data_IF_086480356306
#
_entry.id   IF_086480356306
#
_cell.length_a   1.000
_cell.length_b   1.000
_cell.length_c   1.000
_cell.angle_alpha   90.00
_cell.angle_beta   90.00
_cell.angle_gamma   90.00
#
_symmetry.space_group_name_H-M   'P 1'
#
loop_
_entity.id
_entity.type
_entity.pdbx_description
1 polymer ?
#
# COMPACT_ATOMS: atom_id res chain seq x y z
N UNK A 1 -22.07 -85.22 16.89
CA UNK A 1 -22.24 -83.94 17.82
C UNK A 1 -21.85 -84.08 19.04
N UNK A 2 -20.99 -84.55 20.51
CA UNK A 2 -21.06 -84.85 21.39
C UNK A 2 -21.73 -83.95 22.00
N UNK A 3 -22.54 -83.76 22.85
CA UNK A 3 -23.23 -82.59 23.76
C UNK A 3 -22.04 -82.33 24.94
N UNK A 4 -21.19 -83.03 25.37
CA UNK A 4 -19.94 -82.38 25.94
C UNK A 4 -18.98 -81.71 25.07
N UNK A 5 -19.02 -82.24 23.69
CA UNK A 5 -18.06 -80.78 23.28
C UNK A 5 -19.05 -79.57 22.98
N UNK A 6 -20.28 -79.01 23.34
CA UNK A 6 -21.45 -78.17 22.99
C UNK A 6 -20.69 -77.40 24.45
N UNK A 7 -20.87 -77.72 25.53
CA UNK A 7 -20.68 -77.38 27.07
C UNK A 7 -19.66 -76.69 27.21
N UNK A 8 -18.30 -77.47 26.51
CA UNK A 8 -17.03 -76.67 26.58
C UNK A 8 -16.58 -74.96 25.86
N UNK A 9 -17.49 -75.47 24.77
CA UNK A 9 -17.62 -74.48 23.73
C UNK A 9 -18.39 -73.06 24.26
N UNK A 10 -19.40 -73.35 25.38
CA UNK A 10 -20.43 -72.47 25.43
C UNK A 10 -19.63 -71.74 26.90
N UNK A 11 -19.08 -73.00 27.76
CA UNK A 11 -18.46 -72.02 28.79
C UNK A 11 -16.75 -71.60 28.11
N UNK A 12 -16.10 -71.64 27.27
CA UNK A 12 -15.74 -70.81 26.69
C UNK A 12 -15.76 -69.59 26.43
N UNK A 13 -16.82 -69.31 25.84
CA UNK A 13 -17.73 -68.18 25.19
C UNK A 13 -18.03 -67.65 26.08
N UNK A 14 -18.20 -67.89 27.06
CA UNK A 14 -18.79 -67.28 28.57
C UNK A 14 -17.40 -66.86 28.99
N UNK A 15 -16.51 -67.03 29.17
CA UNK A 15 -15.39 -66.56 29.79
C UNK A 15 -15.01 -65.57 28.92
N UNK A 16 -14.93 -65.70 27.23
CA UNK A 16 -14.50 -64.32 26.57
C UNK A 16 -15.91 -62.96 26.74
N UNK A 17 -16.70 -63.50 26.17
CA UNK A 17 -17.79 -62.48 27.03
C UNK A 17 -17.55 -61.55 28.39
N UNK A 18 -17.27 -62.24 29.27
CA UNK A 18 -17.09 -61.65 30.79
C UNK A 18 -15.71 -60.89 30.57
N UNK A 19 -14.82 -61.50 30.00
CA UNK A 19 -13.24 -60.63 29.75
C UNK A 19 -13.48 -59.42 28.68
N UNK A 20 -13.99 -59.51 27.50
CA UNK A 20 -14.55 -58.67 26.98
C UNK A 20 -15.46 -57.65 27.64
N UNK A 21 -16.13 -58.01 28.45
CA UNK A 21 -17.02 -56.64 29.36
C UNK A 21 -16.20 -56.15 29.86
N UNK A 22 -15.39 -56.53 31.07
CA UNK A 22 -14.05 -55.87 31.60
C UNK A 22 -13.15 -55.19 31.21
N UNK A 23 -12.17 -55.57 29.66
CA UNK A 23 -11.67 -55.04 28.97
C UNK A 23 -12.73 -53.42 28.22
N UNK A 24 -13.84 -53.37 27.90
CA UNK A 24 -14.63 -52.57 28.06
C UNK A 24 -14.97 -51.85 28.69
N UNK A 25 -15.24 -52.12 30.05
CA UNK A 25 -15.36 -50.86 31.14
C UNK A 25 -14.03 -50.37 32.03
N UNK A 26 -13.05 -51.20 31.48
CA UNK A 26 -11.62 -50.42 31.64
C UNK A 26 -11.25 -49.68 30.23
N UNK A 27 -11.79 -49.75 29.18
CA UNK A 27 -11.49 -48.96 28.29
C UNK A 27 -12.01 -47.58 28.15
N UNK A 28 -13.61 -47.46 28.67
CA UNK A 28 -14.61 -47.02 28.63
C UNK A 28 -14.10 -45.71 30.09
N UNK A 29 -13.59 -46.26 30.84
CA UNK A 29 -12.87 -45.39 31.96
C UNK A 29 -12.00 -44.79 32.06
N UNK A 30 -11.40 -45.33 31.22
CA UNK A 30 -9.79 -44.41 30.57
C UNK A 30 -10.32 -43.43 29.53
N UNK A 31 -11.50 -43.81 28.77
CA UNK A 31 -11.54 -42.88 27.64
C UNK A 31 -12.03 -41.47 28.57
N UNK A 32 -13.18 -41.85 29.34
CA UNK A 32 -13.83 -40.58 29.98
C UNK A 32 -12.63 -39.79 30.66
N UNK A 33 -12.09 -40.76 31.37
CA UNK A 33 -10.83 -39.90 32.16
C UNK A 33 -10.27 -38.64 31.48
N UNK A 34 -9.42 -39.48 30.43
CA UNK A 34 -8.79 -38.99 29.14
C UNK A 34 -9.41 -37.46 28.41
N UNK A 35 -10.92 -37.95 28.56
CA UNK A 35 -11.95 -36.77 27.87
C UNK A 35 -12.13 -35.44 28.87
N UNK A 36 -12.36 -35.42 30.20
CA UNK A 36 -12.01 -35.03 30.60
C UNK A 36 -11.23 -34.32 31.28
N UNK A 37 -9.48 -34.68 31.44
CA UNK A 37 -8.64 -34.23 31.72
C UNK A 37 -8.37 -33.51 30.48
N UNK A 38 -8.57 -33.85 29.17
CA UNK A 38 -8.11 -32.50 28.08
C UNK A 38 -9.02 -31.64 28.45
N UNK A 39 -10.63 -31.76 28.58
CA UNK A 39 -11.67 -30.61 28.72
C UNK A 39 -11.01 -29.72 30.23
N UNK A 40 -10.52 -30.42 31.16
CA UNK A 40 -9.71 -29.36 32.20
C UNK A 40 -8.71 -28.45 31.54
N UNK A 41 -7.91 -29.61 31.06
CA UNK A 41 -6.43 -28.56 30.62
C UNK A 41 -7.09 -27.30 29.50
N UNK A 42 -7.76 -27.83 28.35
CA UNK A 42 -8.41 -26.69 27.53
C UNK A 42 -8.89 -25.48 28.25
N UNK A 43 -10.09 -25.82 29.20
CA UNK A 43 -10.60 -24.58 30.06
C UNK A 43 -9.35 -23.97 31.09
N UNK A 44 -8.48 -24.55 31.75
CA UNK A 44 -7.43 -23.54 32.08
C UNK A 44 -6.47 -22.82 31.15
N UNK A 45 -6.21 -23.46 29.97
CA UNK A 45 -5.27 -22.71 28.72
C UNK A 45 -6.29 -21.55 28.41
N UNK A 46 -7.48 -21.66 28.59
CA UNK A 46 -8.54 -20.19 28.06
C UNK A 46 -8.82 -19.35 29.03
N UNK A 47 -8.42 -20.27 29.98
CA UNK A 47 -8.44 -19.18 31.20
C UNK A 47 -7.27 -18.06 31.62
N UNK A 48 -6.44 -18.94 31.45
CA UNK A 48 -4.95 -18.41 31.11
C UNK A 48 -4.82 -17.17 30.21
N UNK A 49 -5.42 -17.22 28.77
CA UNK A 49 -5.65 -16.53 27.47
C UNK A 49 -6.26 -15.67 27.84
N UNK A 50 -7.61 -15.69 28.70
CA UNK A 50 -8.23 -14.91 28.59
C UNK A 50 -7.88 -13.61 29.92
N UNK A 51 -7.40 -14.26 30.97
CA UNK A 51 -6.60 -13.48 31.92
C UNK A 51 -5.42 -12.14 31.31
N UNK A 52 -4.44 -12.94 30.08
CA UNK A 52 -3.74 -12.31 29.75
C UNK A 52 -3.88 -10.90 28.52
N UNK A 53 -5.06 -11.37 27.93
CA UNK A 53 -5.58 -10.54 27.25
C UNK A 53 -6.17 -9.41 27.94
N UNK A 54 -6.81 -9.38 28.65
CA UNK A 54 -7.06 -8.66 29.97
C UNK A 54 -6.37 -7.97 30.71
N UNK A 55 -4.85 -8.49 30.92
CA UNK A 55 -3.72 -7.44 30.86
C UNK A 55 -3.30 -7.00 30.03
N UNK A 56 -3.36 -7.16 28.83
CA UNK A 56 -2.70 -6.41 27.30
C UNK A 56 -3.42 -5.79 27.53
N UNK A 57 -4.89 -5.73 27.12
CA UNK A 57 -6.39 -4.52 27.21
C UNK A 57 -5.76 -3.52 27.96
N UNK A 58 -5.40 -3.65 29.61
CA UNK A 58 -5.41 -2.52 30.48
C UNK A 58 -4.16 -2.11 30.34
N UNK A 59 -3.13 -2.47 29.89
CA UNK A 59 -1.64 -1.92 29.54
C UNK A 59 -1.44 -0.63 28.29
N UNK A 60 -2.35 -1.34 27.05
CA UNK A 60 -2.43 -0.67 26.05
C UNK A 60 -3.69 0.70 26.13
N UNK A 61 -4.57 0.52 27.22
CA UNK A 61 -5.00 1.99 27.66
C UNK A 61 -4.44 2.61 28.60
N UNK A 62 -3.36 2.29 29.47
CA UNK A 62 -2.52 2.86 29.89
C UNK A 62 -1.92 3.85 29.36
N UNK A 63 -0.85 2.94 28.41
CA UNK A 63 -0.19 3.51 27.11
C UNK A 63 -0.85 4.72 25.75
N UNK A 64 -1.90 4.31 25.86
CA UNK A 64 -2.91 5.05 24.90
C UNK A 64 -3.30 6.23 25.40
N UNK A 65 -3.40 6.38 27.01
CA UNK A 65 -4.28 7.79 28.30
C UNK A 65 -2.52 8.43 27.51
N UNK A 66 -1.37 8.00 28.56
CA UNK A 66 -0.39 8.55 28.65
C UNK A 66 0.46 9.50 27.20
N UNK A 67 0.09 8.47 26.07
CA UNK A 67 0.34 9.59 25.26
C UNK A 67 -0.28 10.41 24.41
N UNK A 68 -1.77 9.99 25.07
CA UNK A 68 -2.43 11.23 24.53
C UNK A 68 -2.41 12.90 25.27
N UNK A 69 -1.81 12.63 26.66
CA UNK A 69 -1.28 13.30 28.00
C UNK A 69 0.17 14.07 27.33
N UNK A 70 0.79 13.14 26.26
CA UNK A 70 2.59 14.00 25.82
C UNK A 70 1.78 14.45 24.87
N UNK A 71 0.82 14.29 24.08
CA UNK A 71 0.51 14.77 22.89
C UNK A 71 -0.12 16.34 22.73
N UNK A 72 -1.36 16.25 24.13
CA UNK A 72 -1.48 17.74 24.63
C UNK A 72 -0.82 18.80 25.43
N UNK A 73 0.74 18.15 25.95
CA UNK A 73 1.62 18.79 26.61
C UNK A 73 2.29 19.48 25.54
N UNK A 74 2.73 18.47 24.43
CA UNK A 74 3.45 19.19 23.25
C UNK A 74 2.48 20.12 22.43
N UNK A 75 1.01 20.20 22.46
CA UNK A 75 0.41 20.97 21.53
C UNK A 75 -0.01 22.48 22.56
N UNK A 76 0.11 22.13 23.99
CA UNK A 76 0.21 23.51 24.53
C UNK A 76 1.37 23.91 24.65
N UNK A 77 2.76 23.28 24.97
CA UNK A 77 4.08 24.11 24.63
C UNK A 77 4.20 24.57 23.14
N UNK A 78 3.61 24.18 22.22
CA UNK A 78 3.65 25.05 20.62
C UNK A 78 2.75 25.47 20.36
N UNK A 79 1.78 26.18 21.34
CA UNK A 79 0.83 26.99 21.01
C UNK A 79 1.27 28.38 22.30
N UNK A 80 1.83 28.11 23.19
CA UNK A 80 2.70 29.01 23.90
C UNK A 80 3.65 29.57 23.01
N UNK A 81 4.72 28.63 22.37
CA UNK A 81 5.62 29.30 21.48
C UNK A 81 4.96 29.96 20.25
N UNK A 82 3.96 29.76 19.79
CA UNK A 82 3.53 30.62 18.77
C UNK A 82 2.70 32.08 19.12
N UNK A 83 2.07 32.06 20.93
CA UNK A 83 1.60 33.13 21.24
C UNK A 83 3.25 33.80 21.16
N UNK A 84 4.14 32.96 21.92
CA UNK A 84 5.33 34.12 21.73
C UNK A 84 6.12 34.74 20.25
N UNK A 85 6.04 33.98 19.56
CA UNK A 85 6.19 34.40 18.09
C UNK A 85 5.53 35.73 17.98
N UNK A 86 4.35 35.42 18.37
CA UNK A 86 3.32 37.04 17.94
C UNK A 86 3.63 38.19 18.54
N UNK A 87 3.74 37.49 20.04
CA UNK A 87 3.85 38.12 20.79
C UNK A 87 5.36 40.01 20.36
N UNK A 88 6.50 38.67 19.62
CA UNK A 88 7.82 39.10 19.45
C UNK A 88 7.62 40.16 18.24
N UNK A 89 7.24 39.05 17.05
CA UNK A 89 6.54 39.47 15.92
C UNK A 89 5.54 41.05 15.69
N UNK A 90 4.71 41.15 17.12
CA UNK A 90 4.17 42.58 17.28
C UNK A 90 5.00 43.72 17.68
N UNK A 91 5.88 43.23 18.63
CA UNK A 91 7.23 44.56 19.55
C UNK A 91 7.89 44.40 18.61
N UNK A 92 8.61 43.58 17.63
CA UNK A 92 9.09 44.02 16.34
C UNK A 92 9.00 44.54 15.05
N UNK A 93 7.50 44.09 14.72
CA UNK A 93 6.62 45.06 14.06
C UNK A 93 6.24 46.61 13.92
N UNK A 94 6.28 46.83 15.61
CA UNK A 94 5.70 48.33 15.65
C UNK A 94 6.89 48.85 16.14
N UNK A 95 8.24 48.33 16.11
CA UNK A 95 9.30 48.97 16.01
C UNK A 95 9.98 48.93 14.39
N UNK A 96 9.61 48.10 13.51
CA UNK A 96 10.31 48.32 12.79
C UNK A 96 8.92 49.11 11.22
N UNK A 97 8.09 49.33 11.57
CA UNK A 97 7.03 49.87 10.76
C UNK A 97 6.96 50.95 10.33
N UNK A 98 7.66 51.98 11.19
CA UNK A 98 7.92 53.87 10.80
C UNK A 98 8.68 54.62 9.93
N UNK A 99 10.24 54.05 10.13
CA UNK A 99 11.31 54.80 9.66
C UNK A 99 12.36 54.95 8.64
N UNK A 100 12.24 53.30 8.41
CA UNK A 100 13.70 53.17 7.46
C UNK A 100 13.30 52.28 6.73
N UNK A 101 12.43 51.92 5.80
CA UNK A 101 12.04 51.07 4.45
C UNK A 101 11.30 51.95 3.42
N UNK A 102 10.87 53.04 3.59
CA UNK A 102 9.98 54.16 2.96
C UNK A 102 10.98 54.99 2.22
N UNK A 103 12.43 54.78 1.80
CA UNK A 103 13.35 55.75 0.79
C UNK A 103 14.15 55.20 0.26
N UNK A 104 14.15 54.72 -0.45
CA UNK A 104 15.38 53.59 -1.32
C UNK A 104 16.67 54.04 -1.09
N UNK A 105 16.91 53.76 -0.34
CA UNK A 105 18.63 53.45 0.52
C UNK A 105 19.10 52.14 -0.61
N UNK A 106 19.98 52.69 -1.21
CA UNK A 106 21.02 52.11 -1.89
C UNK A 106 21.77 50.43 -0.72
N UNK A 107 21.92 49.53 -0.88
CA UNK A 107 22.40 48.83 0.06
C UNK A 107 23.87 49.04 -0.13
N UNK A 108 24.86 49.16 0.89
CA UNK A 108 26.25 49.11 1.10
C UNK A 108 26.69 47.97 -0.04
N UNK A 109 27.44 48.23 -0.95
CA UNK A 109 28.61 47.79 -1.78
C UNK A 109 29.24 46.68 -0.96
N UNK A 110 29.16 47.01 0.31
CA UNK A 110 29.77 46.05 1.00
C UNK A 110 28.82 44.83 1.76
N UNK A 111 27.74 44.58 1.18
CA UNK A 111 26.97 43.53 1.52
C UNK A 111 26.42 42.82 0.28
N UNK A 112 27.47 42.62 -0.55
CA UNK A 112 27.40 41.28 -1.36
C UNK A 112 27.69 40.01 -1.04
N UNK A 113 26.66 39.83 -0.69
CA UNK A 113 26.65 38.35 0.13
C UNK A 113 26.13 37.16 -0.51
N UNK A 114 27.02 36.28 -1.44
CA UNK A 114 26.79 35.02 -1.92
C UNK A 114 25.95 34.09 -1.22
N UNK A 115 24.76 33.37 -1.70
CA UNK A 115 23.96 32.39 -1.24
C UNK A 115 24.43 31.21 -1.74
N UNK A 116 25.62 30.19 -1.31
CA UNK A 116 25.72 29.08 -2.56
C UNK A 116 24.70 28.11 -1.34
N UNK A 117 23.30 27.87 -2.15
CA UNK A 117 22.46 26.90 -2.01
C UNK A 117 23.28 25.99 -2.22
N UNK A 118 23.61 24.56 -1.86
CA UNK A 118 24.41 23.56 -1.96
C UNK A 118 23.03 22.32 -1.79
N UNK A 119 22.01 21.80 -2.87
CA UNK A 119 20.98 21.03 -1.92
C UNK A 119 22.06 19.69 -2.01
N UNK A 120 21.99 19.37 -0.88
CA UNK A 120 22.15 18.14 -0.84
C UNK A 120 21.26 16.87 -1.22
N UNK A 121 21.23 16.97 -2.47
CA UNK A 121 20.18 15.88 -3.40
C UNK A 121 21.11 14.76 -2.90
N UNK A 122 20.21 14.02 -1.66
CA UNK A 122 21.29 12.69 -1.65
C UNK A 122 20.31 11.50 -2.85
N UNK A 123 21.00 11.69 -4.18
CA UNK A 123 21.11 10.52 -5.08
C UNK A 123 20.53 9.08 -4.28
N UNK A 124 18.80 9.18 -4.32
CA UNK A 124 18.46 7.93 -4.28
C UNK A 124 18.88 7.16 -5.20
N UNK A 125 19.48 5.97 -5.17
CA UNK A 125 19.90 4.82 -6.52
C UNK A 125 18.83 5.18 -7.48
N UNK A 126 19.33 5.64 -8.33
CA UNK A 126 18.73 5.56 -9.67
C UNK A 126 18.58 3.75 -9.65
N UNK A 127 16.83 3.29 -9.74
CA UNK A 127 17.11 1.66 -9.80
C UNK A 127 17.08 1.69 -11.17
N UNK A 128 17.29 1.01 -12.23
CA UNK A 128 17.31 1.19 -13.82
C UNK A 128 16.41 1.08 -14.31
N UNK A 129 15.91 1.63 -15.34
CA UNK A 129 14.78 0.38 -15.93
C UNK A 129 14.92 -0.44 -17.06
N UNK A 130 13.45 -1.33 -16.97
CA UNK A 130 13.44 -2.97 -17.33
C UNK A 130 14.17 -2.60 -19.33
N UNK A 131 15.17 -3.46 -18.84
CA UNK A 131 15.35 -3.89 -20.52
C UNK A 131 14.12 -4.18 -21.47
N UNK A 132 13.75 -3.44 -22.08
CA UNK A 132 13.08 -4.12 -23.47
C UNK A 132 13.67 -4.79 -24.26
N UNK A 133 12.65 -5.48 -25.01
CA UNK A 133 13.11 -6.58 -26.06
C UNK A 133 14.28 -5.76 -27.52
N UNK A 134 14.90 -6.03 -27.75
CA UNK A 134 15.69 -5.40 -28.90
C UNK A 134 14.09 -5.23 -29.66
N UNK A 135 14.12 -4.33 -30.82
CA UNK A 135 13.52 -4.10 -32.00
C UNK A 135 14.46 -5.54 -32.82
N UNK A 136 13.50 -6.62 -33.44
CA UNK A 136 13.54 -6.84 -34.57
C UNK A 136 12.82 -5.87 -35.77
N UNK A 137 14.12 -5.22 -36.28
CA UNK A 137 13.63 -4.43 -37.49
C UNK A 137 13.81 -5.78 -38.82
N UNK A 138 12.81 -5.87 -39.22
CA UNK A 138 12.69 -6.51 -40.03
C UNK A 138 13.46 -5.91 -41.54
N UNK A 139 14.13 -6.89 -42.68
CA UNK A 139 14.74 -5.97 -43.51
C UNK A 139 13.50 -5.91 -44.79
N UNK A 140 13.20 -5.18 -45.46
CA UNK A 140 13.04 -5.01 -46.86
C UNK A 140 12.83 -3.78 -47.64
N UNK A 141 13.86 -3.22 -48.74
CA UNK A 141 12.76 -1.98 -49.55
C UNK A 141 13.49 -1.19 -49.36
N UNK A 142 14.24 -0.50 -50.95
CA UNK A 142 14.72 0.34 -51.77
C UNK A 142 14.27 0.15 -52.17
N UNK A 143 13.85 1.54 -52.31
CA UNK A 143 13.54 2.64 -53.73
C UNK A 143 13.24 4.15 -53.81
N UNK A 144 13.94 4.95 -54.07
CA UNK A 144 14.49 6.35 -54.66
C UNK A 144 13.23 7.07 -55.49
N UNK A 145 13.46 8.28 -55.23
CA UNK A 145 13.48 9.59 -56.43
C UNK A 145 12.16 9.99 -56.53
N UNK A 146 11.88 11.53 -56.43
CA UNK A 146 11.70 12.40 -57.59
C UNK A 146 10.50 13.56 -56.78
N UNK A 147 11.27 14.49 -56.61
CA UNK A 147 11.34 15.76 -57.22
C UNK A 147 10.46 16.85 -57.82
N UNK A 148 10.29 18.12 -57.26
CA UNK A 148 10.33 19.42 -57.76
C UNK A 148 8.75 20.06 -58.35
N UNK A 149 7.98 20.89 -57.89
CA UNK A 149 7.73 21.92 -58.85
C UNK A 149 6.34 22.67 -58.29
N UNK A 150 6.16 23.91 -58.07
CA UNK A 150 5.03 25.17 -58.06
C UNK A 150 4.69 24.94 -58.94
N UNK A 151 2.92 25.43 -58.80
CA UNK A 151 2.64 27.30 -58.94
C UNK A 151 1.33 27.88 -58.69
N UNK A 152 0.94 28.85 -58.07
CA UNK A 152 0.17 30.44 -58.28
C UNK A 152 -1.30 29.70 -58.87
N UNK A 153 -2.28 30.51 -57.73
CA UNK A 153 -2.96 31.59 -58.46
C UNK A 153 -4.29 31.49 -57.50
N UNK A 154 -4.15 33.11 -57.11
CA UNK A 154 -5.02 33.92 -56.19
C UNK A 154 -5.98 34.69 -57.20
N UNK A 155 -7.18 35.38 -57.16
CA UNK A 155 -7.63 36.48 -56.32
C UNK A 155 -9.10 36.56 -56.42
N UNK A 156 -10.02 37.65 -55.77
CA UNK A 156 -9.83 38.06 -54.38
C UNK A 156 -11.75 38.61 -54.35
N UNK A 157 -11.53 38.85 -53.13
CA UNK A 157 -12.27 39.93 -51.85
C UNK A 157 -13.60 40.45 -52.48
N UNK A 158 -14.96 40.66 -51.23
CA UNK A 158 -15.31 42.15 -51.67
C UNK A 158 -16.54 41.84 -50.15
N UNK A 159 -15.88 42.75 -49.32
CA UNK A 159 -16.92 43.42 -47.82
C UNK A 159 -17.67 45.15 -48.77
N UNK A 160 -18.52 44.98 -48.32
CA UNK A 160 -18.70 46.19 -47.17
C UNK A 160 -20.14 45.91 -45.99
N UNK A 161 -19.73 47.13 -45.11
CA UNK A 161 -20.76 47.33 -44.33
C UNK A 161 -22.46 47.70 -43.92
N UNK A 162 -22.75 48.30 -42.99
CA UNK A 162 -23.65 48.86 -42.63
C UNK A 162 -24.45 48.66 -41.32
N UNK A 163 -24.07 49.33 -40.38
CA UNK A 163 -25.60 50.14 -39.11
C UNK A 163 -26.20 48.84 -38.19
N UNK A 164 -25.76 49.41 -37.17
CA UNK A 164 -26.90 49.69 -35.84
C UNK A 164 -28.11 50.69 -35.68
N UNK A 165 -29.08 51.11 -34.87
CA UNK A 165 -29.07 50.62 -33.59
C UNK A 165 -29.97 50.36 -32.72
N UNK A 166 -29.88 50.29 -31.55
CA UNK A 166 -30.97 50.65 -30.44
C UNK A 166 -32.19 50.10 -30.12
N UNK A 167 -32.28 49.58 -28.62
CA UNK A 167 -33.44 48.81 -27.64
C UNK A 167 -33.25 48.52 -26.47
N UNK A 168 -33.31 49.22 -25.68
CA UNK A 168 -33.87 49.50 -24.04
C UNK A 168 -33.70 47.74 -23.13
N UNK A 169 -32.74 48.38 -21.98
CA UNK A 169 -32.68 47.69 -20.36
C UNK A 169 -33.59 46.94 -19.75
N UNK A 170 -34.39 46.94 -18.64
CA UNK A 170 -33.29 46.84 -17.89
C UNK A 170 -33.32 45.73 -16.49
N UNK A 171 -31.92 45.33 -16.03
CA UNK A 171 -31.99 45.13 -14.31
C UNK A 171 -32.25 44.05 -14.05
N UNK A 172 -31.00 42.93 -13.58
CA UNK A 172 -30.65 42.84 -12.16
C UNK A 172 -29.54 42.69 -11.66
N UNK A 173 -28.98 42.95 -10.92
CA UNK A 173 -27.98 43.46 -9.44
C UNK A 173 -27.69 42.08 -8.88
N UNK A 174 -26.99 41.56 -8.50
CA UNK A 174 -24.89 42.15 -7.93
C UNK A 174 -23.81 40.54 -7.27
N UNK A 175 -23.22 41.23 -7.73
CA UNK A 175 -22.03 40.86 -6.52
C UNK A 175 -21.79 39.73 -6.27
N UNK A 176 -20.18 39.30 -6.39
CA UNK A 176 -19.71 37.97 -5.74
C UNK A 176 -18.06 37.80 -5.49
N UNK A 177 -17.65 38.32 -5.48
CA UNK A 177 -16.35 38.76 -4.82
C UNK A 177 -15.51 37.13 -5.39
N UNK A 178 -14.50 37.89 -6.38
CA UNK A 178 -12.93 37.48 -6.62
C UNK A 178 -12.22 36.88 -5.36
N UNK A 179 -12.15 35.88 -4.65
CA UNK A 179 -11.18 35.46 -3.88
C UNK A 179 -10.07 34.96 -4.37
N UNK A 180 -9.15 35.07 -4.45
CA UNK A 180 -7.62 34.05 -5.29
C UNK A 180 -7.37 33.22 -3.78
N UNK A 181 -8.11 32.18 -3.43
CA UNK A 181 -7.46 31.45 -2.93
C UNK A 181 -6.04 30.79 -3.54
N UNK A 182 -4.66 31.17 -2.61
CA UNK A 182 -3.52 30.30 -2.77
C UNK A 182 -3.58 29.18 -3.04
N UNK A 183 -3.43 29.08 -4.72
CA UNK A 183 -3.18 27.80 -5.28
C UNK A 183 -1.85 27.43 -4.91
N UNK A 184 -1.52 26.43 -3.47
CA UNK A 184 -0.40 25.70 -3.55
C UNK A 184 -0.83 24.92 -4.65
N UNK A 185 0.07 25.16 -5.74
CA UNK A 185 0.64 24.15 -6.69
C UNK A 185 0.45 22.66 -6.32
N UNK A 186 -0.15 21.80 -6.04
CA UNK A 186 -0.16 20.61 -5.83
C UNK A 186 0.61 20.34 -7.34
N UNK A 187 1.51 19.78 -7.51
CA UNK A 187 2.01 19.04 -8.87
C UNK A 187 0.79 17.61 -8.71
N UNK A 188 -0.23 18.04 -9.39
CA UNK A 188 -1.34 16.53 -9.93
C UNK A 188 -0.11 15.78 -10.49
N UNK A 189 0.45 14.97 -9.99
CA UNK A 189 1.16 14.01 -10.60
C UNK A 189 -0.49 12.94 -11.06
N UNK A 190 -0.60 12.62 -12.41
CA UNK A 190 -1.45 12.11 -12.38
C UNK A 190 -0.90 10.78 -12.21
N UNK A 191 -1.60 9.80 -11.18
CA UNK A 191 -1.68 8.32 -10.48
C UNK A 191 -2.44 7.55 -10.94
N UNK A 192 -2.32 6.61 -11.68
CA UNK A 192 -3.07 5.60 -11.96
C UNK A 192 -3.57 4.67 -10.87
N UNK A 193 -4.95 5.29 -10.10
CA UNK A 193 -5.32 5.00 -9.14
C UNK A 193 -6.30 3.48 -9.20
N UNK A 194 -6.48 3.15 -10.27
CA UNK A 194 -7.52 2.06 -10.67
C UNK A 194 -6.88 1.09 -11.95
N UNK A 195 -6.86 -0.18 -12.46
CA UNK A 195 -6.52 -0.97 -13.67
C UNK A 195 -7.53 -0.46 -14.62
N UNK A 196 -7.22 -0.54 -15.39
CA UNK A 196 -7.99 -0.05 -16.70
C UNK A 196 -9.16 -1.29 -16.74
N UNK A 197 -8.40 -2.92 -16.64
CA UNK A 197 -9.64 -4.00 -16.61
C UNK A 197 -9.66 -4.67 -15.33
N UNK A 198 -10.87 -4.41 -14.60
CA UNK A 198 -11.27 -4.63 -12.83
C UNK A 198 -12.07 -6.00 -12.77
N UNK A 199 -11.84 -7.15 -12.81
CA UNK A 199 -13.10 -8.21 -13.03
C UNK A 199 -13.50 -8.14 -11.04
N UNK A 200 -11.88 -7.64 -10.56
CA UNK A 200 -12.79 -8.13 -9.11
C UNK A 200 -12.69 -9.58 -9.03
N UNK A 201 -11.94 -9.75 -7.54
CA UNK A 201 -11.60 -11.06 -6.76
C UNK A 201 -12.51 -11.26 -5.35
N UNK A 202 -13.09 -12.48 -5.36
CA UNK A 202 -13.79 -12.19 -4.15
C UNK A 202 -12.34 -12.81 -2.77
N UNK A 203 -11.59 -12.94 -3.28
CA UNK A 203 -10.65 -13.52 -2.47
C UNK A 203 -10.01 -12.39 -1.58
N UNK A 204 -9.58 -12.73 -0.43
CA UNK A 204 -8.77 -11.31 0.18
C UNK A 204 -7.02 -11.50 0.24
N UNK A 205 -6.65 -10.78 1.20
CA UNK A 205 -4.76 -10.92 1.05
C UNK A 205 -4.80 -12.16 2.38
N UNK A 206 -3.44 -12.56 2.61
CA UNK A 206 -2.96 -13.60 3.14
C UNK A 206 -2.55 -12.61 4.70
N UNK A 207 -3.59 -13.70 5.91
CA UNK A 207 -3.64 -13.20 6.58
C UNK A 207 -2.01 -13.08 7.56
N UNK A 208 -1.80 -11.65 7.89
CA UNK A 208 -0.60 -10.99 9.04
C UNK A 208 0.04 -12.59 10.31
N UNK A 209 -1.06 -13.06 10.41
CA UNK A 209 -0.85 -14.20 11.30
C UNK A 209 -0.17 -15.67 10.86
N UNK A 210 0.09 -15.73 9.48
CA UNK A 210 0.64 -16.78 9.23
C UNK A 210 2.42 -16.16 8.67
N UNK A 211 2.96 -17.16 9.34
CA UNK A 211 4.86 -16.95 8.99
C UNK A 211 4.99 -17.67 7.52
N UNK A 212 5.78 -16.58 7.34
CA UNK A 212 6.28 -16.97 5.90
C UNK A 212 7.37 -18.10 5.98
N UNK A 213 7.19 -19.41 5.28
CA UNK A 213 7.86 -20.58 5.27
C UNK A 213 9.14 -19.74 5.19
N UNK A 214 9.73 -19.21 4.19
CA UNK A 214 11.51 -19.17 4.44
C UNK A 214 11.74 -17.21 4.76
N UNK A 215 12.86 -16.93 5.20
CA UNK A 215 13.10 -15.92 6.27
C UNK A 215 14.22 -15.67 4.52
N UNK A 216 14.36 -14.06 4.55
CA UNK A 216 14.96 -13.43 3.62
C UNK A 216 16.36 -14.12 2.83
N UNK A 217 17.12 -14.54 4.09
CA UNK A 217 18.41 -15.39 3.74
C UNK A 217 18.38 -16.46 3.17
N UNK A 218 17.00 -16.98 3.77
CA UNK A 218 16.65 -18.66 2.74
C UNK A 218 16.44 -18.60 1.52
N UNK A 219 15.26 -17.45 1.26
CA UNK A 219 15.22 -16.68 0.09
C UNK A 219 16.25 -16.38 -1.12
N UNK A 220 17.21 -15.96 -0.59
CA UNK A 220 18.13 -15.10 -1.24
C UNK A 220 19.28 -16.63 -1.59
N UNK A 221 19.24 -17.08 -0.58
CA UNK A 221 20.11 -18.65 -1.09
C UNK A 221 19.91 -19.68 -2.40
N UNK A 222 18.37 -19.42 -2.88
CA UNK A 222 17.74 -20.18 -3.94
C UNK A 222 17.84 -19.37 -5.32
N UNK A 223 18.70 -17.68 -5.27
CA UNK A 223 18.43 -17.26 -6.18
C UNK A 223 19.84 -17.38 -7.18
N UNK A 224 19.64 -17.46 -8.63
CA UNK A 224 20.76 -17.79 -9.46
C UNK A 224 22.16 -16.53 -9.29
N UNK A 225 22.79 -17.25 -9.28
CA UNK A 225 24.34 -16.84 -8.82
C UNK A 225 24.26 -14.71 -9.70
N UNK A 226 23.93 -14.42 -10.74
CA UNK A 226 23.77 -13.49 -11.25
C UNK A 226 22.59 -12.29 -10.87
N UNK A 227 21.54 -12.72 -9.83
CA UNK A 227 20.42 -11.55 -9.70
C UNK A 227 20.89 -11.69 -8.08
N UNK A 228 20.59 -9.78 -7.75
CA UNK A 228 20.64 -9.78 -6.76
C UNK A 228 19.16 -9.80 -5.98
N UNK A 229 18.83 -9.88 -4.89
CA UNK A 229 17.70 -9.78 -4.31
C UNK A 229 16.96 -8.74 -3.86
N UNK A 230 18.03 -7.62 -3.96
CA UNK A 230 17.28 -5.94 -3.74
C UNK A 230 16.89 -5.72 -5.15
N UNK A 231 17.08 -6.50 -6.52
CA UNK A 231 17.16 -6.03 -7.78
C UNK A 231 15.65 -7.24 -7.86
N UNK A 232 15.18 -7.97 -7.65
CA UNK A 232 13.83 -8.28 -7.68
C UNK A 232 12.63 -7.22 -7.70
N UNK A 233 11.83 -7.65 -8.35
CA UNK A 233 10.44 -7.32 -7.80
C UNK A 233 9.54 -7.98 -6.45
N UNK A 234 8.88 -6.63 -6.07
CA UNK A 234 8.57 -7.01 -4.61
C UNK A 234 7.80 -8.42 -4.27
N UNK A 235 6.95 -8.31 -5.40
CA UNK A 235 5.59 -9.62 -5.50
C UNK A 235 6.37 -10.85 -5.74
N UNK A 236 7.50 -11.20 -6.50
CA UNK A 236 8.11 -12.18 -6.59
C UNK A 236 9.38 -12.46 -5.47
N UNK A 237 9.60 -11.43 -4.53
CA UNK A 237 10.37 -11.70 -3.43
C UNK A 237 9.54 -11.88 -2.62
N UNK A 238 8.18 -11.92 -2.35
CA UNK A 238 7.02 -12.33 -1.47
C UNK A 238 6.74 -13.73 -1.98
N UNK A 239 7.08 -14.00 -3.05
CA UNK A 239 6.09 -15.38 -3.49
C UNK A 239 7.39 -16.40 -3.23
N UNK A 240 8.73 -15.95 -3.03
CA UNK A 240 9.90 -17.04 -2.29
C UNK A 240 9.73 -17.40 -1.68
N UNK A 241 9.48 -16.26 -0.57
CA UNK A 241 9.45 -16.22 0.64
C UNK A 241 7.87 -17.32 1.32
N UNK A 242 7.26 -17.80 0.24
CA UNK A 242 6.36 -18.99 0.27
C UNK A 242 6.96 -20.32 0.04
N UNK A 243 8.47 -20.25 -0.03
CA UNK A 243 8.87 -21.72 0.14
C UNK A 243 9.19 -22.13 -1.80
N UNK A 244 8.60 -20.90 -2.35
CA UNK A 244 9.19 -21.36 -4.66
C UNK A 244 10.78 -20.90 -4.55
N UNK A 245 10.94 -22.10 -6.08
CA UNK A 245 11.87 -21.22 -6.11
C UNK A 245 12.27 -19.69 -6.98
N UNK A 246 13.36 -18.88 -7.51
CA UNK A 246 13.09 -18.35 -8.45
C UNK A 246 12.60 -18.32 -9.67
N UNK A 247 12.45 -19.57 -10.44
CA UNK A 247 11.45 -19.64 -11.98
C UNK A 247 10.20 -19.55 -11.26
N UNK A 248 9.99 -20.73 -10.51
CA UNK A 248 8.54 -20.81 -10.54
C UNK A 248 7.83 -19.41 -9.28
N UNK A 249 8.91 -18.74 -8.50
CA UNK A 249 8.30 -17.22 -8.11
C UNK A 249 8.10 -16.89 -9.70
N UNK A 250 8.87 -16.39 -10.20
CA UNK A 250 8.57 -15.56 -11.33
C UNK A 250 7.53 -15.81 -12.36
N UNK A 251 7.42 -17.00 -12.81
CA UNK A 251 6.27 -17.78 -13.34
C UNK A 251 4.48 -17.60 -12.52
N UNK A 252 4.92 -17.92 -11.35
CA UNK A 252 3.25 -17.88 -10.60
C UNK A 252 3.13 -16.50 -10.60
N UNK A 253 4.38 -15.37 -10.39
CA UNK A 253 3.76 -13.66 -10.65
C UNK A 253 3.42 -13.19 -11.80
N UNK A 254 3.85 -14.33 -12.72
CA UNK A 254 3.52 -13.68 -14.61
C UNK A 254 2.42 -14.65 -15.29
N UNK A 255 1.59 -15.74 -14.17
CA UNK A 255 0.27 -15.94 -14.01
C UNK A 255 -0.87 -15.12 -14.46
N UNK A 256 -1.52 -15.34 -14.98
CA UNK A 256 -3.04 -13.94 -15.06
C UNK A 256 -4.31 -14.87 -13.76
N UNK A 257 -3.71 -14.69 -12.78
CA UNK A 257 -4.65 -15.18 -11.75
C UNK A 257 -4.52 -14.11 -10.30
N UNK A 258 -5.42 -14.54 -9.52
CA UNK A 258 -5.53 -14.19 -8.21
C UNK A 258 -4.51 -14.22 -7.27
N UNK A 259 -3.39 -13.38 -7.20
CA UNK A 259 -1.89 -13.84 -6.90
C UNK A 259 -1.85 -12.85 -5.38
N UNK A 260 -2.79 -11.89 -5.50
CA UNK A 260 -2.60 -11.13 -4.57
C UNK A 260 -2.89 -11.53 -3.20
N UNK A 261 -3.75 -12.80 -2.70
CA UNK A 261 -3.85 -13.49 -1.86
C UNK A 261 -2.57 -14.22 -0.61
N UNK A 262 -1.43 -13.89 -1.73
CA UNK A 262 0.16 -14.55 -1.26
C UNK A 262 0.39 -13.42 -0.85
N UNK A 263 0.07 -11.99 -0.68
CA UNK A 263 0.54 -11.30 0.19
C UNK A 263 -0.03 -10.85 1.29
N UNK A 264 0.78 -10.50 2.74
CA UNK A 264 -0.08 -9.57 3.74
C UNK A 264 -0.51 -8.06 3.05
N UNK A 265 -1.55 -8.06 3.95
CA UNK A 265 -1.84 -6.67 3.89
C UNK A 265 -1.42 -5.27 3.52
N UNK A 266 -0.46 -5.33 4.36
CA UNK A 266 0.16 -3.62 4.30
C UNK A 266 1.35 -4.32 3.05
N UNK A 267 1.87 -5.08 3.00
CA UNK A 267 2.82 -5.46 1.63
C UNK A 267 2.27 -5.02 0.31
N UNK A 268 0.67 -5.57 0.41
CA UNK A 268 -0.46 -5.69 -0.54
C UNK A 268 -0.28 -3.88 -0.92
N UNK A 269 -0.60 -3.33 0.45
CA UNK A 269 -0.64 -1.97 0.08
C UNK A 269 0.13 -0.94 -0.22
N UNK A 270 1.72 -1.46 -0.05
CA UNK A 270 2.55 -0.74 -0.60
C UNK A 270 3.04 -1.01 -1.91
N UNK A 271 2.84 -2.13 -2.47
CA UNK A 271 3.04 -2.59 -3.68
C UNK A 271 2.13 -1.89 -4.42
N UNK A 272 0.95 -1.79 -4.20
CA UNK A 272 0.10 -1.01 -5.07
C UNK A 272 0.14 0.61 -5.26
N UNK A 273 0.37 1.30 -3.76
CA UNK A 273 0.64 2.36 -3.86
C UNK A 273 1.87 2.40 -4.93
N UNK A 274 3.21 1.83 -4.81
CA UNK A 274 4.28 2.38 -5.77
C UNK A 274 3.67 1.96 -7.54
N UNK A 275 2.57 1.32 -7.58
CA UNK A 275 2.30 0.40 -8.74
C UNK A 275 1.50 1.43 -9.30
N UNK A 276 0.95 2.48 -8.78
CA UNK A 276 -0.33 3.23 -8.68
C UNK A 276 1.00 4.66 -8.82
N UNK A 277 1.85 5.06 -8.14
CA UNK A 277 2.82 6.00 -8.49
C UNK A 277 3.46 5.95 -9.93
N UNK A 278 3.74 4.78 -10.29
CA UNK A 278 4.56 4.65 -11.64
C UNK A 278 3.77 4.41 -12.83
N UNK A 279 2.19 4.14 -12.68
CA UNK A 279 1.63 3.81 -13.80
C UNK A 279 1.82 2.11 -14.11
N UNK A 280 1.91 1.19 -13.19
CA UNK A 280 2.09 -0.07 -13.40
C UNK A 280 1.35 -1.13 -13.00
N UNK A 281 -0.37 -0.94 -12.70
CA UNK A 281 -1.28 -1.60 -12.57
C UNK A 281 -1.66 -2.53 -13.59
N UNK A 282 -1.50 -1.87 -14.89
CA UNK A 282 -1.82 -2.96 -16.02
C UNK A 282 -0.79 -3.88 -16.30
N UNK A 283 0.55 -3.41 -16.49
CA UNK A 283 1.83 -4.37 -16.41
C UNK A 283 1.64 -5.57 -15.32
N UNK A 284 0.94 -5.07 -14.25
CA UNK A 284 1.23 -6.20 -13.18
C UNK A 284 -0.09 -7.40 -13.11
N UNK A 285 0.11 -8.69 -13.68
CA UNK A 285 -0.94 -9.29 -14.26
C UNK A 285 -2.15 -9.52 -12.89
N UNK A 286 -1.49 -9.58 -11.52
CA UNK A 286 -2.59 -9.83 -10.65
C UNK A 286 -3.20 -8.78 -9.92
N UNK A 287 -2.88 -7.51 -10.67
CA UNK A 287 -3.00 -6.32 -10.00
C UNK A 287 -5.19 -6.59 -10.24
N UNK A 288 -5.20 -6.67 -11.43
CA UNK A 288 -6.23 -6.67 -11.86
C UNK A 288 -7.47 -6.95 -11.12
N UNK A 289 -7.48 -8.39 -10.23
CA UNK A 289 -7.89 -9.22 -9.37
C UNK A 289 -7.98 -8.43 -8.03
N UNK A 290 -7.39 -8.05 -7.45
CA UNK A 290 -7.09 -7.16 -6.39
C UNK A 290 -8.63 -6.58 -5.54
N UNK A 291 -9.51 -6.48 -4.89
CA UNK A 291 -10.47 -5.83 -4.32
C UNK A 291 -10.35 -4.45 -4.33
N UNK A 292 -11.53 -3.79 -4.95
CA UNK A 292 -11.64 -2.38 -5.06
C UNK A 292 -10.74 -1.30 -3.72
N UNK A 293 -11.52 -2.42 -2.33
CA UNK A 293 -10.75 -1.76 -0.71
C UNK A 293 -9.24 -1.35 -0.46
N UNK A 294 -8.59 -2.51 -1.44
CA UNK A 294 -7.13 -2.06 -0.89
C UNK A 294 -6.44 -1.42 -1.81
N UNK A 295 -7.31 -0.68 -2.93
CA UNK A 295 -6.75 0.39 -3.95
C UNK A 295 -7.29 1.77 -3.08
N UNK A 296 -8.47 1.37 -2.52
CA UNK A 296 -8.41 2.59 -1.53
C UNK A 296 -7.47 3.08 -0.09
N UNK A 297 -6.94 1.96 0.05
CA UNK A 297 -5.82 2.01 1.50
C UNK A 297 -4.62 2.39 0.85
N UNK A 298 -4.42 1.97 -0.45
CA UNK A 298 -3.06 2.56 -1.02
C UNK A 298 -3.10 4.00 -1.36
N UNK A 299 -4.71 4.44 -1.82
CA UNK A 299 -4.45 5.76 -2.08
C UNK A 299 -4.53 6.96 -0.56
N UNK A 300 -5.03 5.93 0.44
CA UNK A 300 -4.68 6.98 1.29
C UNK A 300 -3.18 6.84 1.67
N UNK A 301 -2.44 5.83 1.23
CA UNK A 301 -0.73 6.03 1.85
C UNK A 301 0.23 6.90 0.65
N UNK A 302 -0.82 7.42 -0.06
CA UNK A 302 0.43 8.06 -1.46
C UNK A 302 -0.81 9.53 -0.87
N UNK A 303 -1.48 9.98 0.06
CA UNK A 303 -1.99 11.17 0.52
C UNK A 303 -0.78 11.24 1.43
N UNK A 304 -0.55 10.42 2.47
CA UNK A 304 0.40 11.07 3.72
C UNK A 304 1.61 11.26 3.61
#
# INVERSE_FOLDING_TARGET
MDENSIARRLLRLQGEHDRLKEDFFFLYGYHQQETQSIRDEASHAQGLLKADFARLARENLEETAALRQRSDNLESQLRYAQSQISRWGSAFGANVSTRTFQRGVATPLSWKTWITVEAADKSFRMIPPYPGPAPLVSDEGDDDVEQEEKSEDNPPSSKPEQDAPRGKEPRKSQSGSKRRASSQRRVDVEVQCRPTVHPDSDVGPRPASEVLPFTISEACALLPEFIAWEDLRPDVQWAMRTGLGYDEAVELMLADDAQHALFHRDSLCDMLATMMYRHKLDDTRWARYVPTAYYVMAEVLLES
#
